data_IF_132238816955
#
_entry.id   IF_132238816955
#
_cell.length_a   1.000
_cell.length_b   1.000
_cell.length_c   1.000
_cell.angle_alpha   90.00
_cell.angle_beta   90.00
_cell.angle_gamma   90.00
#
_symmetry.space_group_name_H-M   'P 1'
#
loop_
_entity.id
_entity.type
_entity.pdbx_description
1 polymer ?
#
# COMPACT_ATOMS: atom_id res chain seq x y z
N UNK A 1 -15.12 0.33 -14.95
CA UNK A 1 -15.62 0.70 -12.95
C UNK A 1 -14.78 1.98 -13.03
N UNK A 2 -15.10 3.16 -12.76
CA UNK A 2 -14.39 4.31 -12.10
C UNK A 2 -13.92 4.00 -11.13
N UNK A 3 -12.38 4.21 -10.86
CA UNK A 3 -11.52 3.55 -9.58
C UNK A 3 -12.26 4.66 -8.21
N UNK A 4 -12.14 5.89 -8.88
CA UNK A 4 -13.21 6.73 -7.45
C UNK A 4 -14.83 6.33 -6.84
N UNK A 5 -15.21 5.67 -7.71
CA UNK A 5 -16.46 5.18 -7.83
C UNK A 5 -16.43 3.66 -6.87
N UNK A 6 -15.47 2.91 -7.20
CA UNK A 6 -14.93 1.61 -6.04
C UNK A 6 -14.44 2.17 -5.11
N UNK A 7 -13.55 2.91 -4.57
CA UNK A 7 -13.24 3.56 -3.47
C UNK A 7 -14.50 3.89 -2.46
N UNK A 8 -15.76 5.18 -3.15
CA UNK A 8 -17.11 5.58 -2.69
C UNK A 8 -17.43 4.08 -2.26
N UNK A 9 -17.82 2.98 -3.12
CA UNK A 9 -18.22 1.43 -2.71
C UNK A 9 -17.87 0.79 -1.80
N UNK A 10 -16.24 0.82 -1.56
CA UNK A 10 -15.51 0.28 -0.44
C UNK A 10 -15.76 0.97 1.18
N UNK A 11 -15.80 2.69 0.94
CA UNK A 11 -15.89 3.06 2.31
C UNK A 11 -17.23 3.33 2.81
N UNK A 12 -18.46 2.87 2.31
CA UNK A 12 -19.17 2.38 2.03
C UNK A 12 -20.12 1.04 3.08
N UNK A 13 -19.29 0.58 2.09
CA UNK A 13 -19.12 -1.29 3.10
C UNK A 13 -18.63 -1.76 3.73
N UNK A 14 -17.09 -0.44 4.08
CA UNK A 14 -16.87 -1.08 5.49
C UNK A 14 -17.74 -0.32 6.32
N UNK A 15 -17.77 0.96 6.38
CA UNK A 15 -18.68 1.45 7.27
C UNK A 15 -19.58 1.34 7.81
N UNK A 16 -20.66 0.26 7.02
CA UNK A 16 -21.25 -0.88 7.24
C UNK A 16 -21.33 -2.27 8.41
N UNK A 17 -19.72 -2.34 7.76
CA UNK A 17 -19.29 -3.51 8.87
C UNK A 17 -18.19 -3.65 9.38
N UNK A 18 -18.27 -2.25 10.25
CA UNK A 18 -17.17 -2.13 10.76
C UNK A 18 -17.31 -2.61 12.40
N UNK A 19 -18.36 -3.58 12.33
CA UNK A 19 -18.07 -4.44 14.05
C UNK A 19 -18.20 -5.81 13.57
N UNK A 20 -17.90 -5.84 12.33
CA UNK A 20 -17.57 -7.47 12.01
C UNK A 20 -16.33 -7.73 11.44
N UNK A 21 -16.27 -8.94 11.02
CA UNK A 21 -14.54 -9.57 10.95
C UNK A 21 -14.42 -9.57 9.19
N UNK A 22 -14.22 -7.91 8.77
CA UNK A 22 -14.00 -7.63 8.06
C UNK A 22 -12.29 -8.14 7.03
N UNK A 23 -12.38 -8.79 5.36
CA UNK A 23 -11.32 -8.35 5.96
C UNK A 23 -10.61 -7.50 4.77
N UNK A 24 -9.47 -6.80 3.72
CA UNK A 24 -8.87 -6.46 2.82
C UNK A 24 -9.19 -7.04 1.35
N UNK A 25 -9.42 -8.60 1.81
CA UNK A 25 -9.75 -9.28 0.48
C UNK A 25 -11.39 -9.02 0.19
N UNK A 26 -12.24 -9.27 1.26
CA UNK A 26 -13.53 -9.12 1.17
C UNK A 26 -13.99 -7.75 0.58
N UNK A 27 -13.41 -6.97 1.16
CA UNK A 27 -13.83 -5.50 0.50
C UNK A 27 -13.45 -5.11 -0.70
N UNK A 28 -12.10 -5.46 -1.76
CA UNK A 28 -11.66 -5.88 -2.66
C UNK A 28 -12.79 -6.20 -3.50
N UNK A 29 -13.07 -7.52 -3.12
CA UNK A 29 -14.16 -8.40 -3.75
C UNK A 29 -15.40 -7.93 -3.82
N UNK A 30 -15.97 -6.88 -3.28
CA UNK A 30 -16.93 -5.84 -3.36
C UNK A 30 -17.14 -5.09 -4.93
N UNK A 31 -15.75 -4.54 -5.56
CA UNK A 31 -15.17 -3.69 -5.85
C UNK A 31 -14.87 -4.47 -7.23
N UNK A 32 -14.62 -5.88 -7.24
CA UNK A 32 -14.08 -6.03 -8.50
C UNK A 32 -12.66 -5.92 -8.64
N UNK A 33 -11.94 -5.92 -7.52
CA UNK A 33 -10.27 -5.41 -7.97
C UNK A 33 -9.46 -6.32 -6.81
N UNK A 34 -8.36 -6.68 -7.39
CA UNK A 34 -7.33 -7.56 -6.82
C UNK A 34 -6.78 -6.91 -5.17
N UNK A 35 -6.50 -7.52 -4.36
CA UNK A 35 -6.81 -6.80 -2.70
C UNK A 35 -5.16 -6.17 -3.04
N UNK A 36 -4.20 -6.37 -3.82
CA UNK A 36 -3.08 -5.40 -3.87
C UNK A 36 -3.53 -3.93 -4.77
N UNK A 37 -4.16 -3.53 -5.54
CA UNK A 37 -4.58 -3.24 -6.55
C UNK A 37 -5.78 -1.96 -5.42
N UNK A 38 -6.64 -2.44 -5.07
CA UNK A 38 -7.78 -1.51 -4.40
C UNK A 38 -6.83 -1.07 -3.08
N UNK A 39 -5.89 -1.78 -2.03
CA UNK A 39 -5.19 -1.54 -0.94
C UNK A 39 -4.17 0.14 -1.42
N UNK A 40 -3.37 -0.28 -2.64
CA UNK A 40 -2.58 0.86 -3.42
C UNK A 40 -3.35 1.88 -3.51
N UNK A 41 -4.57 1.96 -4.35
CA UNK A 41 -5.23 2.86 -4.91
C UNK A 41 -6.20 3.63 -3.41
N UNK A 42 -6.29 3.12 -2.52
CA UNK A 42 -6.85 3.77 -1.78
C UNK A 42 -6.21 4.29 -0.51
N UNK A 43 -4.96 3.78 -0.30
CA UNK A 43 -3.87 4.81 0.37
C UNK A 43 -3.80 5.91 -0.53
N UNK A 44 -3.48 6.08 -1.83
CA UNK A 44 -3.01 6.96 -2.60
C UNK A 44 -4.16 7.93 -2.62
N UNK A 45 -5.40 7.33 -3.14
CA UNK A 45 -6.76 8.80 -2.67
C UNK A 45 -6.98 9.04 -1.86
N UNK A 46 -6.86 8.36 -0.36
CA UNK A 46 -7.66 8.30 0.63
C UNK A 46 -6.56 8.94 1.50
N UNK A 47 -4.89 8.98 1.18
CA UNK A 47 -3.71 8.95 2.51
C UNK A 47 -4.17 7.88 3.84
N UNK A 48 -4.68 7.06 3.53
CA UNK A 48 -4.65 6.25 4.87
C UNK A 48 -4.62 4.73 3.91
N UNK A 49 -4.12 4.09 4.56
CA UNK A 49 -4.06 2.40 4.79
C UNK A 49 -5.27 2.14 5.01
N UNK A 50 -6.12 1.28 4.50
CA UNK A 50 -7.26 0.44 4.43
C UNK A 50 -7.48 -0.17 6.18
N UNK A 51 -6.38 -0.48 6.68
CA UNK A 51 -7.03 -1.25 7.97
C UNK A 51 -6.36 -0.30 9.23
N UNK A 52 -5.48 1.06 8.82
CA UNK A 52 -5.63 2.08 9.45
C UNK A 52 -6.60 3.04 9.45
N UNK A 53 -7.52 3.02 8.35
CA UNK A 53 -8.87 3.92 8.60
C UNK A 53 -10.06 3.13 8.52
N UNK A 54 -10.04 1.64 8.67
CA UNK A 54 -11.05 0.39 9.40
C UNK A 54 -10.90 0.77 11.07
N UNK A 55 -9.00 0.89 11.57
CA UNK A 55 -8.95 1.27 13.04
C UNK A 55 -9.86 2.21 13.75
N UNK A 56 -9.08 3.82 12.95
CA UNK A 56 -9.48 4.83 13.40
C UNK A 56 -10.65 4.96 13.24
N UNK A 57 -11.77 4.37 12.51
CA UNK A 57 -13.18 4.82 12.90
C UNK A 57 -13.64 3.87 13.79
N UNK A 58 -13.12 2.36 14.08
CA UNK A 58 -13.89 1.54 14.81
C UNK A 58 -13.10 2.31 16.34
N UNK A 59 -12.16 2.56 16.18
CA UNK A 59 -11.99 3.52 17.93
C UNK A 59 -12.51 4.63 18.07
N UNK A 60 -12.89 5.86 16.77
CA UNK A 60 -13.72 6.69 17.26
C UNK A 60 -15.25 6.47 17.42
N UNK A 61 -15.66 5.76 17.21
CA UNK A 61 -17.10 5.01 17.15
C UNK A 61 -17.07 4.50 18.64
N UNK A 62 -16.24 3.43 19.45
CA UNK A 62 -16.14 2.97 20.07
C UNK A 62 -16.27 3.97 21.35
N UNK A 63 -15.58 5.16 20.90
CA UNK A 63 -15.75 5.92 21.82
C UNK A 63 -17.03 7.18 21.85
N UNK A 64 -17.75 7.09 21.04
CA UNK A 64 -18.99 7.62 20.90
C UNK A 64 -20.20 6.62 21.66
N UNK A 65 -19.79 5.46 21.22
CA UNK A 65 -20.44 4.43 21.87
C UNK A 65 -20.49 4.15 23.76
N UNK A 66 -19.59 4.34 24.52
CA UNK A 66 -18.57 4.40 25.35
C UNK A 66 -19.37 5.77 25.94
N UNK A 67 -19.77 6.65 25.55
CA UNK A 67 -20.26 8.10 25.92
C UNK A 67 -22.07 7.84 25.98
N UNK A 68 -22.50 7.56 25.18
CA UNK A 68 -23.97 7.33 24.94
C UNK A 68 -24.37 5.84 25.80
N UNK A 69 -23.87 4.95 26.29
CA UNK A 69 -24.40 4.19 26.41
C UNK A 69 -23.80 3.35 28.45
N UNK A 70 -24.41 2.41 28.90
CA UNK A 70 -23.71 1.92 29.88
C UNK A 70 -23.15 1.31 29.61
N UNK A 71 -22.60 0.21 28.44
CA UNK A 71 -21.84 -0.82 28.55
C UNK A 71 -20.59 -1.11 28.58
N UNK A 72 -20.19 -2.29 29.48
CA UNK A 72 -19.11 -2.19 30.17
C UNK A 72 -18.17 -1.81 28.85
N UNK A 73 -16.83 -1.45 29.51
CA UNK A 73 -15.27 -0.89 28.18
C UNK A 73 -14.84 -2.41 27.55
N UNK A 74 -14.81 -3.70 28.38
CA UNK A 74 -14.58 -5.02 27.99
C UNK A 74 -15.22 -5.03 26.64
N UNK A 75 -16.74 -5.22 26.69
CA UNK A 75 -17.80 -5.19 25.83
C UNK A 75 -17.72 -4.50 25.20
N UNK A 76 -17.56 -3.85 24.65
CA UNK A 76 -17.16 -2.36 23.43
C UNK A 76 -15.88 -2.52 22.84
N UNK A 77 -14.53 -3.15 24.07
CA UNK A 77 -13.84 -3.84 23.35
C UNK A 77 -14.04 -4.70 21.84
N UNK A 78 -14.48 -5.94 22.14
CA UNK A 78 -15.54 -7.13 21.86
C UNK A 78 -15.81 -7.16 20.56
N UNK A 79 -17.10 -5.86 20.83
CA UNK A 79 -17.76 -5.46 19.37
C UNK A 79 -17.13 -4.48 18.49
N UNK A 80 -16.20 -4.25 18.87
CA UNK A 80 -15.06 -3.40 17.40
C UNK A 80 -13.93 -4.12 17.44
N UNK A 81 -13.50 -5.69 17.69
CA UNK A 81 -12.82 -6.55 17.11
C UNK A 81 -11.74 -6.60 17.77
N UNK A 82 -11.38 -6.18 19.23
CA UNK A 82 -10.65 -6.09 19.58
C UNK A 82 -10.41 -7.50 20.59
N UNK A 83 -9.62 -8.54 20.67
CA UNK A 83 -9.33 -9.98 21.06
C UNK A 83 -9.08 -9.73 22.85
N UNK A 84 -8.62 -8.58 22.89
CA UNK A 84 -8.37 -8.27 24.50
C UNK A 84 -7.98 -6.51 25.18
N UNK A 85 -9.12 -6.43 26.49
CA UNK A 85 -9.63 -5.02 26.62
C UNK A 85 -8.02 -4.04 26.69
N UNK A 86 -6.94 -5.18 26.69
CA UNK A 86 -6.26 -4.58 26.73
C UNK A 86 -5.20 -3.93 25.54
N UNK A 87 -5.56 -4.98 24.76
CA UNK A 87 -5.23 -4.36 23.18
C UNK A 87 -6.23 -2.93 22.85
N UNK A 88 -7.30 -3.48 23.34
CA UNK A 88 -7.90 -2.44 22.63
C UNK A 88 -7.65 -0.80 23.89
N UNK A 89 -7.65 -0.79 24.81
CA UNK A 89 -7.10 0.14 25.39
C UNK A 89 -6.04 0.73 25.53
N UNK A 90 -4.83 -0.20 24.77
CA UNK A 90 -3.55 0.94 24.11
C UNK A 90 -3.88 1.70 22.84
N UNK A 91 -4.58 1.02 21.78
CA UNK A 91 -4.93 1.77 20.56
C UNK A 91 -6.02 2.84 20.82
N UNK A 92 -6.50 2.73 21.84
CA UNK A 92 -7.59 4.09 22.12
C UNK A 92 -6.92 5.08 22.53
N UNK A 93 -5.91 4.61 23.76
CA UNK A 93 -5.22 6.05 24.31
C UNK A 93 -4.57 6.62 23.27
N UNK A 94 -3.39 5.82 22.24
CA UNK A 94 -2.93 6.14 21.17
C UNK A 94 -4.04 7.17 20.45
N UNK A 95 -5.19 6.73 19.74
CA UNK A 95 -5.50 7.24 18.91
C UNK A 95 -6.52 8.62 19.70
N UNK A 96 -6.53 8.75 20.58
CA UNK A 96 -7.66 9.90 21.43
C UNK A 96 -6.68 10.36 22.85
N UNK A 97 -5.40 10.21 22.87
CA UNK A 97 -4.67 10.96 23.53
C UNK A 97 -5.16 10.70 24.82
N UNK A 98 -6.11 10.08 25.38
CA UNK A 98 -6.71 9.95 26.65
C UNK A 98 -7.40 8.37 26.47
N UNK A 99 -7.38 7.95 28.08
CA UNK A 99 -7.99 6.26 28.19
C UNK A 99 -9.70 6.27 27.94
N UNK A 100 -9.97 4.76 28.00
CA UNK A 100 -11.74 4.76 27.61
C UNK A 100 -12.54 5.04 28.46
N UNK A 101 -11.82 4.85 29.89
CA UNK A 101 -11.90 5.23 31.52
C UNK A 101 -12.77 7.07 31.23
N UNK A 102 -11.88 7.72 30.82
CA UNK A 102 -11.90 9.10 31.33
C UNK A 102 -13.31 9.47 30.18
N UNK A 103 -13.03 9.10 28.83
CA UNK A 103 -14.25 9.21 27.96
C UNK A 103 -15.45 8.92 28.22
N UNK A 104 -15.47 7.48 29.11
CA UNK A 104 -17.18 7.49 29.61
C UNK A 104 -17.11 8.59 30.92
N UNK A 105 -16.43 9.19 31.39
CA UNK A 105 -17.07 10.12 32.86
C UNK A 105 -16.88 11.39 31.47
N UNK A 106 -16.99 11.67 30.63
CA UNK A 106 -17.37 12.78 29.98
C UNK A 106 -15.84 13.23 29.19
N UNK A 107 -14.77 12.72 29.36
CA UNK A 107 -13.36 13.19 28.72
C UNK A 107 -13.49 13.30 27.13
N UNK A 108 -12.37 14.72 26.61
CA UNK A 108 -13.03 14.96 25.08
C UNK A 108 -12.38 13.57 23.94
N UNK A 109 -13.10 13.11 23.07
CA UNK A 109 -12.98 12.79 21.55
C UNK A 109 -12.71 13.36 20.50
N UNK A 110 -11.19 12.39 20.21
CA UNK A 110 -10.65 12.67 19.07
C UNK A 110 -11.43 12.37 18.08
N UNK A 111 -11.95 13.60 17.19
CA UNK A 111 -12.64 12.77 16.23
C UNK A 111 -12.39 12.46 14.56
N UNK A 112 -13.00 11.19 14.18
CA UNK A 112 -12.51 10.45 13.10
C UNK A 112 -13.96 9.79 11.90
N UNK A 113 -14.26 10.79 11.14
CA UNK A 113 -15.66 11.03 10.52
C UNK A 113 -14.90 10.26 9.16
N UNK A 114 -16.52 9.17 8.91
CA UNK A 114 -16.04 8.88 7.26
C UNK A 114 -15.70 9.63 6.06
N UNK A 115 -14.26 8.88 5.53
CA UNK A 115 -14.09 9.60 4.38
C UNK A 115 -15.33 9.90 3.27
N UNK A 116 -15.11 11.06 3.38
CA UNK A 116 -15.89 11.68 1.97
C UNK A 116 -15.08 12.12 0.43
N UNK A 117 -15.26 11.46 -0.39
CA UNK A 117 -14.52 11.79 -1.69
C UNK A 117 -15.21 12.41 -2.30
N UNK A 118 -14.59 13.87 -2.24
CA UNK A 118 -15.40 15.13 -3.52
C UNK A 118 -14.04 15.28 -4.69
N UNK A 119 -14.78 15.25 -5.69
CA UNK A 119 -13.85 15.19 -6.82
C UNK A 119 -14.13 16.93 -7.91
N UNK A 120 -12.86 16.96 -7.66
CA UNK A 120 -13.44 18.53 -8.58
C UNK A 120 -12.31 18.62 -9.39
N UNK A 121 -12.97 18.33 -11.10
CA UNK A 121 -12.28 18.26 -12.18
C UNK A 121 -11.49 20.00 -12.58
N UNK A 122 -10.65 19.87 -12.90
CA UNK A 122 -10.17 21.59 -12.96
C UNK A 122 -9.25 21.03 -14.57
N UNK A 123 -9.90 21.52 -15.26
CA UNK A 123 -9.36 21.66 -16.38
C UNK A 123 -8.54 20.25 -17.18
N UNK A 124 -9.15 19.67 -18.81
CA UNK A 124 -8.84 18.51 -19.09
C UNK A 124 -7.76 18.84 -19.96
N UNK A 125 -6.37 18.23 -19.43
CA UNK A 125 -5.46 17.59 -19.63
C UNK A 125 -5.78 16.09 -20.07
N UNK A 126 -5.89 15.60 -20.68
CA UNK A 126 -6.02 14.31 -20.89
C UNK A 126 -4.92 13.56 -20.71
N UNK A 127 -4.79 12.53 -19.56
CA UNK A 127 -3.54 11.94 -19.54
C UNK A 127 -3.08 10.87 -20.39
N UNK A 128 -2.02 11.62 -21.52
CA UNK A 128 -1.17 11.00 -22.39
C UNK A 128 -1.23 9.30 -21.80
N UNK A 129 -1.84 8.10 -22.56
CA UNK A 129 -1.80 6.96 -22.16
C UNK A 129 -1.02 5.73 -23.57
N UNK A 130 -0.53 5.35 -23.41
CA UNK A 130 0.11 3.77 -24.26
C UNK A 130 -0.63 2.43 -23.92
N UNK A 131 -1.56 1.59 -24.77
CA UNK A 131 -2.16 0.56 -24.79
C UNK A 131 -0.94 -0.32 -25.69
N UNK A 132 -0.08 -0.83 -25.10
CA UNK A 132 0.98 -1.59 -25.54
C UNK A 132 0.90 -2.85 -25.24
N UNK A 133 0.93 -3.96 -26.45
CA UNK A 133 1.19 -5.17 -26.16
C UNK A 133 2.38 -5.73 -25.43
N UNK A 134 2.64 -6.29 -24.95
CA UNK A 134 4.02 -7.24 -24.24
C UNK A 134 4.36 -8.42 -24.24
N UNK A 135 5.38 -8.83 -25.10
CA UNK A 135 5.60 -10.22 -25.23
C UNK A 135 5.58 -10.70 -23.82
N UNK A 136 5.36 -11.87 -22.97
CA UNK A 136 6.15 -12.11 -21.84
C UNK A 136 7.46 -12.37 -21.63
N UNK A 137 7.90 -11.31 -20.75
CA UNK A 137 8.93 -11.34 -20.26
C UNK A 137 9.58 -11.85 -18.51
N UNK A 138 10.70 -12.32 -18.74
CA UNK A 138 11.42 -12.23 -17.15
C UNK A 138 12.40 -11.22 -16.44
N UNK A 139 12.20 -10.92 -15.46
CA UNK A 139 13.12 -9.74 -14.48
C UNK A 139 13.95 -10.37 -13.49
N UNK A 140 14.92 -10.28 -12.87
CA UNK A 140 16.12 -10.67 -11.95
C UNK A 140 16.12 -9.18 -11.09
N UNK A 141 16.39 -9.37 -9.74
CA UNK A 141 16.82 -8.47 -8.67
C UNK A 141 16.57 -8.72 -7.47
N UNK A 142 16.59 -7.69 -6.62
CA UNK A 142 16.72 -7.99 -5.06
C UNK A 142 15.19 -7.80 -4.64
N UNK A 143 14.71 -8.80 -4.19
CA UNK A 143 13.29 -8.23 -3.74
C UNK A 143 12.82 -8.46 -2.02
N UNK A 144 12.24 -7.58 -1.48
CA UNK A 144 11.65 -7.43 -0.43
C UNK A 144 10.43 -7.10 0.10
N UNK A 145 9.83 -7.73 1.42
CA UNK A 145 8.81 -7.25 1.60
C UNK A 145 7.98 -6.14 2.63
N UNK A 146 7.19 -5.28 2.26
CA UNK A 146 6.64 -4.28 2.31
C UNK A 146 5.30 -4.04 3.14
N UNK A 147 5.21 -3.60 4.07
CA UNK A 147 3.64 -3.16 4.63
C UNK A 147 3.25 -1.74 3.26
N UNK A 148 1.92 -1.47 3.05
CA UNK A 148 1.23 -0.48 2.49
C UNK A 148 1.43 0.43 3.29
N UNK A 149 1.58 0.46 4.67
CA UNK A 149 1.25 1.67 5.74
C UNK A 149 2.75 2.41 5.79
N UNK A 150 3.64 1.69 5.32
CA UNK A 150 5.01 2.42 5.56
C UNK A 150 5.97 2.36 3.93
N UNK A 151 5.56 2.04 3.08
CA UNK A 151 6.11 1.62 1.66
C UNK A 151 6.71 2.87 1.14
N UNK A 152 5.98 4.14 1.30
CA UNK A 152 6.59 5.17 0.57
C UNK A 152 7.99 5.76 1.24
N UNK A 153 8.10 5.29 2.51
CA UNK A 153 9.19 5.60 3.52
C UNK A 153 10.23 4.60 3.59
N UNK A 154 10.04 3.43 3.24
CA UNK A 154 10.76 2.08 3.44
C UNK A 154 11.27 1.84 2.34
N UNK A 155 10.69 2.56 0.93
CA UNK A 155 11.32 1.62 -0.33
C UNK A 155 12.38 2.54 -0.96
N UNK A 156 12.82 3.80 -0.51
CA UNK A 156 13.94 4.92 -0.86
C UNK A 156 15.11 4.55 -0.16
N UNK A 157 14.96 3.99 1.06
CA UNK A 157 15.82 3.22 1.88
C UNK A 157 16.23 2.18 1.46
N UNK A 158 15.71 1.63 0.80
CA UNK A 158 15.66 -0.14 0.09
C UNK A 158 16.46 0.33 -1.06
N UNK A 159 16.35 0.81 -1.85
CA UNK A 159 17.11 1.67 -3.31
C UNK A 159 18.77 2.07 -2.09
N UNK A 160 18.39 2.80 -1.79
CA UNK A 160 19.70 3.22 -1.13
C UNK A 160 20.61 1.99 -0.58
N UNK A 161 19.94 0.83 0.37
CA UNK A 161 20.89 0.08 1.12
C UNK A 161 21.34 -1.54 0.02
N UNK A 162 20.67 -0.86 -1.18
CA UNK A 162 21.07 -2.09 -2.46
C UNK A 162 21.93 -1.08 -3.32
N UNK A 163 22.23 0.22 -3.43
CA UNK A 163 23.15 1.08 -3.98
C UNK A 163 24.66 1.30 -3.11
N UNK A 164 24.49 1.40 -1.92
CA UNK A 164 25.69 0.79 -1.06
C UNK A 164 26.30 -0.26 -0.80
N UNK A 165 25.24 -1.57 -1.40
CA UNK A 165 25.80 -3.00 -0.81
C UNK A 165 26.43 -3.37 -2.14
N UNK A 166 25.97 -3.33 -2.98
CA UNK A 166 25.89 -3.80 -4.59
C UNK A 166 26.20 -2.87 -5.47
N UNK A 167 26.17 -1.98 -5.57
CA UNK A 167 25.64 -1.23 -6.79
C UNK A 167 26.88 0.25 -6.96
N UNK A 168 27.48 0.51 -5.65
CA UNK A 168 28.53 1.66 -5.77
C UNK A 168 29.93 1.08 -6.50
N UNK A 169 30.26 0.20 -6.08
CA UNK A 169 31.74 -0.31 -7.24
C UNK A 169 31.35 -0.42 -8.58
N UNK A 170 30.14 -0.54 -9.04
CA UNK A 170 29.42 -0.72 -10.08
C UNK A 170 29.16 0.80 -11.17
N UNK A 171 28.92 1.39 -10.46
CA UNK A 171 28.66 2.72 -10.72
C UNK A 171 29.88 3.64 -10.69
N UNK A 172 31.01 2.91 -10.04
CA UNK A 172 32.22 3.98 -9.64
C UNK A 172 33.16 3.21 -11.37
N UNK A 173 32.31 2.64 -11.74
CA UNK A 173 32.69 2.16 -13.21
C UNK A 173 34.36 1.22 -12.86
N UNK A 174 34.15 0.48 -12.18
CA UNK A 174 35.00 -0.46 -11.24
C UNK A 174 34.64 -1.97 -12.11
N UNK A 175 35.32 -2.73 -12.52
CA UNK A 175 35.34 -5.00 -12.62
C UNK A 175 34.42 -4.97 -11.41
N UNK A 176 33.32 -6.01 -11.69
CA UNK A 176 32.34 -6.80 -11.14
C UNK A 176 33.63 -7.52 -9.99
N UNK A 177 33.18 -7.34 -8.63
CA UNK A 177 33.74 -8.37 -7.47
C UNK A 177 33.14 -9.47 -6.76
N UNK A 178 31.64 -10.08 -7.52
CA UNK A 178 31.27 -10.74 -7.18
C UNK A 178 29.99 -11.19 -7.68
N UNK A 179 29.04 -12.04 -7.81
CA UNK A 179 28.14 -12.16 -8.89
C UNK A 179 26.98 -11.51 -8.65
N UNK A 180 26.75 -10.95 -7.94
CA UNK A 180 25.84 -9.96 -7.61
C UNK A 180 26.11 -8.65 -8.33
N UNK A 181 27.27 -8.11 -8.56
CA UNK A 181 27.81 -6.99 -9.13
C UNK A 181 27.94 -7.21 -10.41
N UNK A 182 28.11 -8.51 -10.72
CA UNK A 182 28.41 -8.60 -12.55
C UNK A 182 26.33 -8.85 -12.97
N UNK A 183 25.93 -9.37 -12.26
CA UNK A 183 24.33 -9.54 -12.59
C UNK A 183 23.67 -8.31 -12.53
N UNK A 184 24.16 -7.28 -11.81
CA UNK A 184 23.70 -5.70 -12.07
C UNK A 184 24.01 -5.16 -13.09
N UNK A 185 25.45 -5.35 -13.15
CA UNK A 185 25.40 -5.07 -14.81
C UNK A 185 25.34 -5.56 -15.82
N UNK A 186 25.00 -6.96 -15.75
CA UNK A 186 24.81 -7.83 -17.45
C UNK A 186 23.05 -7.76 -17.68
N UNK A 187 22.32 -7.09 -16.78
CA UNK A 187 20.80 -7.90 -16.43
C UNK A 187 20.30 -5.78 -16.19
N UNK A 188 20.99 -4.84 -16.50
CA UNK A 188 20.76 -3.88 -16.20
C UNK A 188 19.68 -3.51 -14.54
N UNK A 189 20.31 -4.36 -13.54
CA UNK A 189 19.25 -4.10 -12.23
C UNK A 189 19.23 -2.63 -11.44
N UNK A 190 17.90 -2.16 -11.53
CA UNK A 190 18.05 -0.75 -11.45
C UNK A 190 17.16 -0.43 -12.18
N UNK A 191 16.19 -0.81 -13.40
CA UNK A 191 16.17 -0.35 -14.19
C UNK A 191 14.55 -0.36 -13.71
N UNK A 192 13.89 -0.76 -13.33
CA UNK A 192 12.72 -1.40 -12.59
C UNK A 192 12.38 -1.53 -11.42
N UNK A 193 11.69 -0.27 -10.63
CA UNK A 193 10.70 -0.54 -9.79
C UNK A 193 9.81 -1.57 -9.55
N UNK A 194 9.22 -2.92 -8.87
CA UNK A 194 8.14 -3.41 -9.47
C UNK A 194 7.58 -4.13 -8.10
N UNK A 195 6.14 -3.65 -8.15
CA UNK A 195 5.37 -4.43 -6.87
C UNK A 195 4.57 -5.62 -7.46
N UNK A 196 5.04 -6.19 -6.79
CA UNK A 196 4.18 -7.62 -6.83
C UNK A 196 3.43 -8.15 -5.68
N UNK A 197 2.65 -8.56 -6.69
CA UNK A 197 1.21 -9.17 -5.90
C UNK A 197 1.20 -10.88 -5.87
N UNK A 198 1.98 -10.82 -4.58
CA UNK A 198 1.64 -12.40 -3.59
C UNK A 198 -0.12 -12.32 -3.26
N UNK A 199 -0.90 -13.21 -3.37
CA UNK A 199 -1.47 -13.69 -2.57
C UNK A 199 -1.42 -13.62 -1.46
N UNK A 200 -0.40 -14.56 -0.72
CA UNK A 200 -0.15 -14.70 1.06
C UNK A 200 0.57 -13.88 2.19
N UNK A 201 0.87 -12.57 0.42
CA UNK A 201 0.91 -11.05 0.99
C UNK A 201 0.27 -9.97 1.22
N UNK A 202 -0.64 -9.91 0.66
CA UNK A 202 -1.87 -8.49 0.10
C UNK A 202 -2.89 -9.28 1.27
N UNK A 203 -3.02 -10.50 1.27
CA UNK A 203 -3.56 -10.67 2.67
C UNK A 203 -3.69 -10.21 4.32
N UNK A 204 -2.12 -9.78 4.05
CA UNK A 204 -1.26 -8.96 5.32
C UNK A 204 -1.28 -7.80 5.73
N UNK A 205 -1.89 -7.03 4.51
CA UNK A 205 -1.06 -5.86 3.96
C UNK A 205 0.21 -5.42 3.32
N UNK A 206 0.66 -6.61 2.95
CA UNK A 206 2.08 -6.48 2.02
C UNK A 206 1.87 -6.53 0.79
N UNK A 207 3.28 -5.89 0.31
CA UNK A 207 3.33 -6.47 -0.97
C UNK A 207 5.14 -7.13 -1.26
N UNK A 208 5.61 -7.68 -2.27
CA UNK A 208 6.63 -7.70 -2.40
C UNK A 208 7.20 -6.35 -3.66
N UNK A 209 8.50 -6.05 -3.22
CA UNK A 209 8.79 -5.05 -4.15
C UNK A 209 10.26 -5.65 -4.66
N UNK A 210 10.35 -5.64 -5.65
CA UNK A 210 11.72 -5.72 -6.43
C UNK A 210 12.56 -4.93 -7.19
N UNK A 211 13.73 -4.26 -7.06
CA UNK A 211 14.36 -3.60 -7.25
C UNK A 211 15.07 -4.27 -8.70
N UNK A 212 14.90 -4.25 -10.51
CA UNK A 212 15.03 -4.90 -11.28
C UNK A 212 15.72 -4.86 -12.24
N UNK A 213 16.78 -5.69 -13.21
CA UNK A 213 16.52 -5.46 -14.35
C UNK A 213 15.83 -6.45 -14.94
N UNK A 214 15.88 -6.81 -16.70
CA UNK A 214 15.53 -7.17 -17.59
C UNK A 214 16.41 -8.71 -17.61
N UNK A 215 15.87 -9.83 -17.90
CA UNK A 215 17.02 -11.08 -17.06
C UNK A 215 17.29 -11.34 -18.76
N UNK A 216 18.75 -11.42 -18.56
CA UNK A 216 19.64 -11.99 -20.21
C UNK A 216 19.89 -13.33 -20.08
N UNK A 217 19.54 -14.21 -18.96
CA UNK A 217 20.42 -15.67 -19.04
C UNK A 217 21.30 -15.59 -17.81
N UNK A 218 21.49 -16.54 -17.69
CA UNK A 218 22.42 -16.98 -16.75
C UNK A 218 22.11 -18.19 -15.46
N UNK A 219 23.39 -17.55 -14.37
CA UNK A 219 22.56 -18.10 -13.07
C UNK A 219 22.41 -17.13 -12.37
N UNK A 220 21.33 -17.28 -11.22
CA UNK A 220 20.62 -16.43 -10.71
C UNK A 220 21.38 -16.34 -8.98
N UNK A 221 22.28 -15.12 -8.66
CA UNK A 221 22.80 -15.30 -7.66
C UNK A 221 22.34 -15.24 -6.32
N UNK A 222 22.71 -15.78 -5.06
CA UNK A 222 21.83 -15.56 -3.80
C UNK A 222 21.68 -14.58 -3.35
N UNK A 223 20.59 -14.15 -2.81
CA UNK A 223 19.70 -13.10 -2.72
C UNK A 223 19.20 -11.79 -3.79
N UNK A 224 19.29 -12.54 -4.79
CA UNK A 224 18.12 -12.26 -6.01
C UNK A 224 16.89 -13.26 -6.17
N UNK A 225 16.35 -12.99 -6.41
CA UNK A 225 14.93 -13.25 -7.56
C UNK A 225 14.57 -13.25 -8.50
N UNK A 226 14.20 -14.16 -9.36
CA UNK A 226 13.66 -14.41 -11.05
C UNK A 226 12.22 -14.17 -10.43
N UNK A 227 11.30 -13.32 -11.37
CA UNK A 227 10.19 -13.49 -11.97
C UNK A 227 9.68 -13.33 -13.30
N UNK A 228 8.39 -13.84 -13.89
CA UNK A 228 7.99 -14.00 -15.05
C UNK A 228 6.30 -13.01 -15.18
N UNK A 229 6.83 -12.27 -16.05
CA UNK A 229 5.68 -11.91 -16.64
C UNK A 229 5.10 -12.29 -17.63
N UNK A 230 3.62 -13.05 -17.33
CA UNK A 230 3.11 -13.58 -18.86
C UNK A 230 2.97 -12.33 -19.79
N UNK A 231 2.60 -12.89 -21.25
CA UNK A 231 2.25 -11.94 -22.20
C UNK A 231 0.89 -11.22 -21.57
N UNK A 232 0.77 -9.77 -22.14
CA UNK A 232 -0.50 -9.39 -21.83
C UNK A 232 -0.50 -7.51 -22.45
N UNK A 233 -1.66 -6.91 -22.31
CA UNK A 233 -1.68 -5.36 -22.47
C UNK A 233 -1.56 -4.86 -21.65
N UNK A 234 -0.66 -3.83 -21.85
CA UNK A 234 0.24 -2.67 -20.31
C UNK A 234 -0.31 -1.46 -20.91
N UNK A 235 -0.92 -0.96 -20.07
CA UNK A 235 -1.40 0.80 -19.64
C UNK A 235 0.43 1.22 -19.25
N UNK A 236 0.93 1.92 -20.42
CA UNK A 236 2.11 2.80 -19.99
C UNK A 236 1.84 4.60 -19.86
N UNK A 237 2.20 5.14 -19.11
CA UNK A 237 2.24 6.40 -18.78
C UNK A 237 3.53 6.90 -18.41
N UNK A 238 4.21 8.04 -19.54
CA UNK A 238 4.90 9.02 -18.79
C UNK A 238 4.92 9.58 -17.74
N UNK A 239 6.41 9.46 -17.16
CA UNK A 239 6.62 10.55 -16.00
C UNK A 239 7.63 11.33 -16.05
N UNK A 240 7.16 13.02 -16.02
CA UNK A 240 8.78 13.67 -16.37
C UNK A 240 8.50 14.28 -15.41
N UNK A 241 10.65 14.94 -14.98
CA UNK A 241 10.54 15.26 -13.50
C UNK A 241 11.50 14.65 -12.58
N UNK A 242 11.74 15.41 -11.60
CA UNK A 242 12.90 14.13 -10.66
C UNK A 242 11.81 13.05 -9.75
N UNK A 243 12.88 12.33 -9.95
CA UNK A 243 12.17 11.13 -8.90
C UNK A 243 12.59 10.97 -7.51
N UNK A 244 11.73 10.72 -6.19
CA UNK A 244 10.72 10.51 -6.52
C UNK A 244 9.35 10.61 -6.41
N UNK A 245 9.24 12.58 -6.60
CA UNK A 245 7.86 12.66 -6.38
C UNK A 245 7.15 12.82 -8.02
N UNK A 246 7.83 12.96 -9.56
CA UNK A 246 6.86 13.10 -10.15
C UNK A 246 6.29 11.51 -10.55
N UNK A 247 7.08 10.44 -10.08
CA UNK A 247 6.08 9.52 -10.22
C UNK A 247 5.13 9.12 -9.47
N UNK A 248 5.14 9.52 -7.58
CA UNK A 248 4.43 9.48 -6.78
C UNK A 248 3.13 10.23 -7.55
N UNK A 249 3.56 11.40 -8.30
CA UNK A 249 2.40 12.62 -8.61
C UNK A 249 1.47 12.02 -9.71
N UNK A 250 2.26 11.12 -10.35
CA UNK A 250 2.03 10.07 -11.91
C UNK A 250 0.70 9.44 -11.20
N UNK A 251 1.43 8.36 -10.54
CA UNK A 251 0.91 7.41 -9.92
C UNK A 251 -1.02 7.67 -8.89
N UNK A 252 -1.08 8.99 -8.32
CA UNK A 252 -1.48 9.75 -7.97
C UNK A 252 -2.73 10.00 -8.71
N UNK A 253 -2.39 10.48 -9.96
CA UNK A 253 -3.03 10.91 -11.19
C UNK A 253 -3.75 9.72 -11.82
N UNK A 254 -3.60 8.61 -11.79
CA UNK A 254 -3.64 7.34 -12.44
C UNK A 254 -4.79 6.85 -11.72
N UNK A 255 -4.79 6.99 -10.48
CA UNK A 255 -6.03 6.12 -9.59
C UNK A 255 -6.90 7.29 -9.34
N UNK A 256 -6.55 8.71 -9.67
CA UNK A 256 -7.73 9.30 -10.09
C UNK A 256 -8.87 9.65 -11.12
N UNK A 257 -7.75 9.33 -12.26
CA UNK A 257 -8.14 9.88 -13.02
C UNK A 257 -8.53 9.16 -14.24
N UNK A 258 -7.57 7.44 -14.21
CA UNK A 258 -7.81 6.98 -15.01
C UNK A 258 -8.43 5.58 -14.64
#
# INVERSE_FOLDING_TARGET
MEWLTAIRKSIDYIETHLKEDITVQDIANQVFLSSLHFQRGFLIVTGYSVSEYIRNRRLYLSAIELKQTSKKIIDIAYDYGYETPESFSKAFTRFHGTTPIKIKQGGHIKTFLPLNIKITVHGGNKMDNKITKMFGFKVIGFAKEFSFDNAYEEIPKFWDEICEKYAANVYAGNPPNNPQEKAIIENCIGEYGICIDEEKSACKGKFTYLIAGKYTGGEVPKGMKLYEFPQGEWAVFDSIGPIPESLQSLNTKIFKEW
#
